data_IF_587917901590
#
_entry.id   IF_587917901590
#
_cell.length_a   1.000
_cell.length_b   1.000
_cell.length_c   1.000
_cell.angle_alpha   90.00
_cell.angle_beta   90.00
_cell.angle_gamma   90.00
#
_symmetry.space_group_name_H-M   'P 1'
#
loop_
_entity.id
_entity.type
_entity.pdbx_description
1 polymer ?
#
# COMPACT_ATOMS: atom_id res chain seq x y z
N UNK A 1 8.67 -3.45 -30.95
CA UNK A 1 8.52 -5.16 -30.96
C UNK A 1 7.22 -5.34 -30.61
N UNK A 2 6.30 -5.54 -31.11
CA UNK A 2 4.91 -6.09 -31.63
C UNK A 2 4.93 -7.32 -31.70
N UNK A 3 3.55 -7.87 -30.90
CA UNK A 3 2.79 -9.54 -31.08
C UNK A 3 2.73 -9.29 -32.64
N UNK A 4 2.91 -10.18 -33.25
CA UNK A 4 2.68 -10.51 -34.61
C UNK A 4 0.64 -10.62 -35.01
N UNK A 5 0.13 -10.94 -34.37
CA UNK A 5 -1.15 -10.86 -34.10
C UNK A 5 -1.79 -9.83 -34.03
N UNK A 6 -1.06 -8.99 -32.91
CA UNK A 6 -1.25 -7.37 -33.00
C UNK A 6 -1.20 -6.70 -34.20
N UNK A 7 -0.14 -7.09 -35.21
CA UNK A 7 0.37 -6.33 -36.57
C UNK A 7 -0.61 -6.87 -37.12
N UNK A 8 -1.50 -7.69 -37.02
CA UNK A 8 -2.65 -8.58 -38.37
C UNK A 8 -3.95 -7.65 -38.71
N UNK A 9 -4.16 -7.13 -36.95
CA UNK A 9 -5.09 -5.96 -37.17
C UNK A 9 -4.90 -4.88 -37.47
N UNK A 10 -3.46 -4.35 -37.42
CA UNK A 10 -3.41 -3.05 -37.56
C UNK A 10 -3.10 -3.00 -39.39
N UNK A 11 -2.82 -3.64 -39.55
CA UNK A 11 -2.54 -4.21 -40.96
C UNK A 11 -4.27 -3.80 -41.96
N UNK A 12 -5.06 -4.27 -40.88
CA UNK A 12 -6.13 -4.07 -41.68
C UNK A 12 -7.12 -2.78 -41.46
N UNK A 13 -6.32 -2.07 -40.97
CA UNK A 13 -6.72 -0.41 -40.43
C UNK A 13 -6.87 -0.44 -39.37
N UNK A 14 -7.40 -1.49 -38.25
CA UNK A 14 -7.26 -1.46 -36.47
C UNK A 14 -6.73 -0.69 -36.22
N UNK A 15 -6.39 0.30 -35.90
CA UNK A 15 -4.77 1.22 -35.11
C UNK A 15 -5.09 1.56 -34.07
N UNK A 16 -4.26 1.19 -32.86
CA UNK A 16 -3.75 2.20 -31.78
C UNK A 16 -3.73 3.29 -31.87
N UNK A 17 -3.60 4.33 -31.23
CA UNK A 17 -3.13 5.46 -31.18
C UNK A 17 -1.48 5.43 -30.75
N UNK A 18 -0.98 6.33 -30.88
CA UNK A 18 0.84 6.98 -31.14
C UNK A 18 0.59 6.68 -29.41
N UNK A 19 0.20 6.49 -28.16
CA UNK A 19 -0.27 6.78 -27.35
C UNK A 19 0.28 5.12 -26.89
N UNK A 20 -1.17 4.29 -27.12
CA UNK A 20 -1.07 3.57 -27.00
C UNK A 20 -0.22 2.04 -27.48
N UNK A 21 0.56 2.74 -28.92
CA UNK A 21 1.44 1.90 -29.69
C UNK A 21 2.47 2.19 -28.95
N UNK A 22 2.85 3.27 -28.00
CA UNK A 22 4.16 3.17 -27.41
C UNK A 22 4.43 2.34 -26.37
N UNK A 23 3.29 2.08 -25.58
CA UNK A 23 3.41 1.58 -24.26
C UNK A 23 3.22 0.00 -25.06
N UNK A 24 2.78 -0.54 -25.87
CA UNK A 24 2.65 -1.69 -26.82
C UNK A 24 3.86 -2.64 -27.25
N UNK A 25 4.79 -1.40 -27.76
CA UNK A 25 5.69 -1.53 -28.25
C UNK A 25 6.94 -1.59 -26.77
N UNK A 26 6.84 -1.18 -26.24
CA UNK A 26 7.78 -0.95 -24.70
C UNK A 26 7.46 -2.30 -24.16
N UNK A 27 6.42 -3.05 -24.05
CA UNK A 27 6.24 -4.13 -23.47
C UNK A 27 6.93 -5.50 -24.06
N UNK A 28 7.42 -6.36 -23.34
CA UNK A 28 7.80 -8.03 -24.01
C UNK A 28 6.65 -8.81 -24.95
N UNK A 29 7.13 -9.73 -25.73
CA UNK A 29 6.30 -10.00 -26.27
C UNK A 29 5.58 -11.24 -25.96
N UNK A 30 6.14 -11.65 -24.30
CA UNK A 30 5.37 -12.22 -23.31
C UNK A 30 4.17 -11.87 -22.92
N UNK A 31 4.40 -10.77 -22.40
CA UNK A 31 3.57 -9.51 -21.80
C UNK A 31 2.61 -9.31 -22.93
N UNK A 32 2.81 -9.11 -24.20
CA UNK A 32 1.63 -8.90 -24.93
C UNK A 32 1.01 -10.16 -24.93
N UNK A 33 1.19 -11.03 -25.71
CA UNK A 33 0.61 -12.29 -25.01
C UNK A 33 -0.10 -13.22 -24.47
N UNK A 34 0.36 -12.08 -23.24
CA UNK A 34 -0.65 -12.81 -22.04
C UNK A 34 -2.05 -11.66 -21.62
N UNK A 35 -1.73 -10.36 -22.37
CA UNK A 35 -2.47 -9.34 -22.10
C UNK A 35 -3.53 -9.80 -23.70
N UNK A 36 -2.78 -10.32 -24.68
CA UNK A 36 -3.57 -10.34 -25.81
C UNK A 36 -4.20 -11.41 -25.74
N UNK A 37 -4.24 -12.62 -24.94
CA UNK A 37 -5.37 -13.48 -24.72
C UNK A 37 -6.82 -13.13 -23.89
N UNK A 38 -6.64 -12.03 -23.06
CA UNK A 38 -7.63 -11.10 -22.07
C UNK A 38 -8.29 -10.52 -23.21
N UNK A 39 -8.19 -9.96 -24.10
CA UNK A 39 -8.08 -9.07 -25.19
C UNK A 39 -8.56 -8.97 -26.42
N UNK A 40 -8.48 -9.92 -26.85
CA UNK A 40 -7.82 -10.49 -28.21
C UNK A 40 -9.93 -10.18 -28.63
N UNK A 41 -9.68 -9.56 -30.04
CA UNK A 41 -11.24 -9.43 -30.95
C UNK A 41 -11.52 -10.73 -30.68
N UNK A 42 -13.14 -10.94 -30.29
CA UNK A 42 -14.19 -12.09 -30.67
C UNK A 42 -14.55 -11.86 -32.21
N UNK A 43 -15.47 -13.07 -32.59
CA UNK A 43 -16.01 -13.34 -33.94
C UNK A 43 -17.62 -12.03 -33.93
N UNK A 44 -17.94 -12.00 -32.83
CA UNK A 44 -18.90 -10.66 -32.37
C UNK A 44 -18.48 -9.69 -32.27
N UNK A 45 -17.20 -8.97 -31.68
CA UNK A 45 -17.27 -8.14 -32.17
C UNK A 45 -15.34 -7.96 -32.58
N UNK A 46 -15.11 -7.82 -33.81
CA UNK A 46 -14.23 -7.88 -34.33
C UNK A 46 -12.71 -6.79 -34.38
N UNK A 47 -13.27 -5.23 -33.36
CA UNK A 47 -12.31 -4.41 -33.22
C UNK A 47 -11.65 -4.67 -32.37
N UNK A 48 -10.16 -4.69 -31.99
CA UNK A 48 -9.42 -4.31 -30.56
C UNK A 48 -10.10 -3.44 -30.30
N UNK A 49 -9.98 -3.36 -28.65
CA UNK A 49 -9.76 -2.44 -27.69
C UNK A 49 -8.33 -1.94 -27.49
N UNK A 50 -7.31 -1.36 -28.03
CA UNK A 50 -6.47 -1.06 -28.01
C UNK A 50 -6.34 -0.34 -26.64
N UNK A 51 -6.99 0.54 -26.23
CA UNK A 51 -6.77 0.90 -24.94
C UNK A 51 -6.95 -0.12 -23.60
N UNK A 52 -7.43 -1.32 -23.69
CA UNK A 52 -7.85 -2.47 -22.98
C UNK A 52 -6.26 -2.84 -22.77
N UNK A 53 -5.76 -3.52 -24.31
CA UNK A 53 -4.40 -3.69 -24.16
C UNK A 53 -3.43 -3.08 -23.95
N UNK A 54 -3.46 -1.68 -24.41
CA UNK A 54 -2.17 -1.12 -23.96
C UNK A 54 -2.22 -1.17 -22.46
N UNK A 55 -3.72 -0.62 -21.66
CA UNK A 55 -3.66 -0.20 -20.31
C UNK A 55 -3.12 -1.40 -19.25
N UNK A 56 -3.59 -2.91 -19.93
CA UNK A 56 -2.85 -4.03 -19.71
C UNK A 56 -1.33 -4.44 -19.73
N UNK A 57 -0.77 -3.54 -20.37
CA UNK A 57 0.75 -3.25 -20.33
C UNK A 57 1.41 -2.48 -19.94
N UNK A 58 0.64 -1.75 -19.37
CA UNK A 58 1.29 -0.23 -18.38
C UNK A 58 1.87 -0.64 -17.27
N UNK A 59 2.89 -0.72 -16.83
CA UNK A 59 3.47 -0.96 -15.81
C UNK A 59 3.69 -0.35 -14.65
N UNK A 60 2.79 -0.26 -13.29
CA UNK A 60 3.18 0.74 -12.26
C UNK A 60 4.45 1.16 -12.27
N UNK A 61 5.07 2.30 -12.13
CA UNK A 61 6.27 2.70 -11.84
C UNK A 61 6.47 3.17 -10.49
N UNK A 62 7.14 2.89 -9.33
CA UNK A 62 7.16 3.35 -8.07
C UNK A 62 8.95 3.88 -8.25
N UNK A 63 8.66 5.44 -8.24
CA UNK A 63 9.94 6.10 -7.79
C UNK A 63 10.40 6.25 -6.15
N UNK A 64 12.37 6.30 -6.78
CA UNK A 64 13.03 6.46 -5.70
C UNK A 64 12.69 7.97 -4.59
N UNK A 65 12.47 8.34 -5.38
CA UNK A 65 12.05 9.59 -4.42
C UNK A 65 10.73 10.09 -3.16
N UNK A 66 9.91 8.37 -3.53
CA UNK A 66 8.59 8.36 -3.01
C UNK A 66 8.56 7.23 -1.84
N UNK A 67 10.20 6.67 -2.23
CA UNK A 67 10.71 5.11 -0.78
C UNK A 67 10.99 6.00 0.36
N UNK A 68 10.03 5.92 1.05
CA UNK A 68 10.96 6.46 2.64
C UNK A 68 11.78 5.15 3.35
N UNK A 69 12.36 4.24 2.70
CA UNK A 69 13.26 3.97 3.13
C UNK A 69 14.85 3.76 2.11
N UNK A 70 15.88 3.13 2.66
CA UNK A 70 17.09 3.31 2.61
C UNK A 70 17.90 2.50 1.48
N UNK A 71 18.82 2.24 1.28
CA UNK A 71 19.43 1.19 0.07
C UNK A 71 19.16 -0.23 1.03
N UNK A 72 19.87 0.03 2.01
CA UNK A 72 19.84 -1.39 3.07
C UNK A 72 18.47 -1.93 2.39
N UNK A 73 17.24 -1.45 2.81
CA UNK A 73 16.01 -2.38 2.55
C UNK A 73 16.04 -2.46 0.82
N UNK A 74 16.23 -1.41 0.11
CA UNK A 74 15.96 -1.55 -1.47
C UNK A 74 17.08 -3.30 -1.73
N UNK A 75 18.26 -3.23 -1.37
CA UNK A 75 18.67 -4.33 -1.62
C UNK A 75 18.55 -5.65 -0.51
N UNK A 76 18.21 -5.54 0.20
CA UNK A 76 17.47 -6.90 0.72
C UNK A 76 16.21 -6.98 0.15
N UNK A 77 15.61 -6.20 -0.56
CA UNK A 77 14.70 -6.81 -1.14
C UNK A 77 14.56 -6.99 -2.59
N UNK A 78 15.71 -6.60 -2.82
CA UNK A 78 16.08 -6.88 -5.09
C UNK A 78 15.99 -5.62 -5.59
N UNK A 79 15.50 -4.66 -5.00
CA UNK A 79 15.13 -3.54 -5.64
C UNK A 79 16.14 -3.06 -6.59
N UNK A 80 15.78 -3.18 -7.86
CA UNK A 80 16.95 -2.57 -9.29
C UNK A 80 15.94 -1.22 -9.20
N UNK A 81 17.14 -0.16 -9.64
CA UNK A 81 16.17 1.05 -9.86
C UNK A 81 16.69 1.34 -11.79
N UNK A 82 15.82 1.84 -12.20
CA UNK A 82 16.64 2.38 -13.48
C UNK A 82 15.94 3.60 -13.47
N UNK A 83 16.63 4.71 -14.29
CA UNK A 83 16.77 6.28 -14.64
C UNK A 83 15.83 6.21 -15.82
N UNK A 84 14.85 7.29 -15.14
CA UNK A 84 14.15 7.81 -16.43
C UNK A 84 15.24 9.19 -16.80
N UNK A 85 15.59 8.81 -18.12
CA UNK A 85 16.67 9.89 -19.16
C UNK A 85 15.69 11.17 -19.56
N UNK A 86 14.77 11.08 -19.31
CA UNK A 86 13.96 12.35 -20.14
C UNK A 86 13.01 12.94 -18.62
N UNK A 87 13.30 12.74 -17.44
CA UNK A 87 12.29 13.17 -16.83
C UNK A 87 13.12 14.58 -16.16
N UNK A 88 13.00 15.87 -15.72
CA UNK A 88 13.32 17.04 -15.46
C UNK A 88 14.32 16.83 -14.45
N UNK A 89 14.79 17.77 -14.55
CA UNK A 89 16.79 17.45 -13.89
C UNK A 89 16.79 17.85 -12.31
N UNK A 90 15.86 18.76 -12.16
CA UNK A 90 15.46 18.83 -10.48
C UNK A 90 14.65 17.41 -9.34
N UNK A 91 14.75 16.64 -9.78
CA UNK A 91 13.86 15.52 -9.25
C UNK A 91 15.05 14.35 -9.28
N UNK A 92 14.90 13.32 -7.91
CA UNK A 92 15.43 12.07 -8.37
C UNK A 92 14.28 11.07 -9.62
N UNK A 93 14.90 11.15 -10.96
CA UNK A 93 14.06 10.10 -11.75
C UNK A 93 14.17 8.69 -11.88
N UNK A 94 14.61 8.49 -10.64
CA UNK A 94 14.84 6.58 -10.56
C UNK A 94 13.73 6.08 -10.79
N UNK A 95 13.29 4.98 -10.94
CA UNK A 95 12.00 4.17 -10.69
C UNK A 95 12.41 2.68 -10.78
N UNK A 96 11.64 1.90 -10.20
CA UNK A 96 11.40 0.28 -10.28
C UNK A 96 9.85 -0.30 -11.28
N UNK A 97 9.56 -1.04 -11.50
CA UNK A 97 8.51 -2.09 -11.95
C UNK A 97 8.26 -2.97 -11.09
N UNK A 98 8.86 -3.37 -9.77
CA UNK A 98 9.03 -4.17 -9.55
C UNK A 98 7.94 -3.78 -7.96
N UNK A 99 7.02 -3.67 -8.21
CA UNK A 99 5.96 -3.22 -7.22
C UNK A 99 6.13 -3.68 -5.84
N UNK A 100 5.93 -5.16 -5.82
CA UNK A 100 5.85 -5.95 -4.91
C UNK A 100 7.06 -5.84 -3.77
N UNK A 101 8.26 -6.03 -4.11
CA UNK A 101 9.27 -5.46 -3.87
C UNK A 101 9.48 -4.19 -2.96
N UNK A 102 9.04 -3.12 -4.09
CA UNK A 102 9.36 -1.84 -3.30
C UNK A 102 7.63 -1.62 -2.08
N UNK A 103 7.03 -2.28 -1.87
CA UNK A 103 5.49 -2.09 -1.05
C UNK A 103 6.08 -2.95 0.17
N UNK A 104 6.96 -4.30 0.07
CA UNK A 104 7.42 -4.85 0.53
C UNK A 104 8.11 -4.05 1.63
N UNK A 105 9.44 -3.14 1.06
CA UNK A 105 10.29 -2.41 1.74
C UNK A 105 9.55 -1.00 2.26
N UNK A 106 8.28 -0.57 1.68
CA UNK A 106 7.74 0.34 2.85
C UNK A 106 7.01 -0.40 3.75
N UNK A 107 6.58 -1.67 3.31
CA UNK A 107 5.83 -2.09 5.30
C UNK A 107 6.78 -2.47 5.89
N UNK A 108 7.82 -2.90 5.57
CA UNK A 108 9.32 -2.86 6.37
C UNK A 108 10.02 -1.47 7.29
N UNK A 109 9.86 -0.76 5.95
CA UNK A 109 10.34 0.54 6.83
C UNK A 109 9.59 1.12 7.86
N UNK A 110 8.11 1.07 7.45
CA UNK A 110 6.88 1.48 8.69
C UNK A 110 7.21 1.11 10.28
N UNK A 111 7.43 -0.48 9.51
CA UNK A 111 7.17 -1.14 10.86
C UNK A 111 8.90 -1.18 12.13
N UNK A 112 9.81 -0.72 10.83
CA UNK A 112 11.00 0.08 12.07
C UNK A 112 10.96 0.72 12.38
N UNK A 113 10.05 2.02 11.88
CA UNK A 113 10.22 3.46 12.36
C UNK A 113 8.81 3.71 12.71
N UNK A 114 7.92 3.37 13.49
CA UNK A 114 6.57 2.92 14.01
C UNK A 114 6.83 3.99 15.35
N UNK A 115 5.98 5.19 14.97
CA UNK A 115 6.61 5.78 16.43
C UNK A 115 5.70 5.66 17.47
N UNK A 116 5.82 5.36 19.03
CA UNK A 116 5.49 5.49 19.79
C UNK A 116 3.81 6.20 19.84
N UNK A 117 2.84 5.13 20.40
CA UNK A 117 1.33 5.57 19.88
C UNK A 117 1.02 5.68 18.57
N UNK A 118 1.25 4.63 17.75
CA UNK A 118 1.30 4.58 16.29
C UNK A 118 0.74 3.25 15.84
N UNK A 119 -0.33 3.18 14.73
CA UNK A 119 -0.17 1.77 14.88
C UNK A 119 -0.63 2.19 13.02
N UNK A 120 -0.14 0.68 12.20
CA UNK A 120 -0.46 0.80 10.64
C UNK A 120 -1.51 0.35 10.29
N UNK A 121 -2.83 1.07 9.56
CA UNK A 121 -3.72 0.88 9.05
C UNK A 121 -3.56 0.74 7.82
N UNK A 122 -4.86 0.15 6.93
CA UNK A 122 -4.79 0.17 5.90
C UNK A 122 -5.78 0.94 5.14
N UNK A 123 -5.51 1.38 3.92
CA UNK A 123 -6.35 2.41 3.23
C UNK A 123 -7.91 1.71 3.13
N UNK A 124 -9.06 2.43 2.96
CA UNK A 124 -10.53 2.04 2.43
C UNK A 124 -10.47 1.67 0.97
N UNK A 125 -11.68 1.75 0.03
CA UNK A 125 -11.39 1.68 -1.20
C UNK A 125 -11.24 3.24 -1.93
N UNK A 126 -11.51 4.31 -0.65
CA UNK A 126 -11.04 5.78 -1.36
C UNK A 126 -10.23 6.22 -0.73
N UNK A 127 -8.84 5.47 -0.35
CA UNK A 127 -7.75 5.79 -0.32
C UNK A 127 -7.73 6.66 0.60
N UNK A 128 -8.69 6.41 1.65
CA UNK A 128 -8.33 7.31 3.38
C UNK A 128 -8.14 6.06 4.40
N UNK A 129 -7.20 6.18 5.54
CA UNK A 129 -7.12 5.14 6.51
C UNK A 129 -8.11 4.74 6.94
N UNK A 130 -8.23 3.48 7.22
CA UNK A 130 -9.34 2.59 8.41
C UNK A 130 -8.71 2.63 9.85
N UNK A 131 -9.03 3.86 10.17
CA UNK A 131 -8.79 4.05 11.42
C UNK A 131 -9.56 2.82 12.67
N UNK A 132 -9.05 2.73 13.74
CA UNK A 132 -9.59 2.21 15.05
C UNK A 132 -10.90 2.32 15.47
N UNK A 133 -11.54 1.61 15.19
CA UNK A 133 -13.50 1.87 15.99
C UNK A 133 -13.60 2.83 17.05
N UNK A 134 -14.44 3.61 17.18
CA UNK A 134 -14.59 4.59 17.38
C UNK A 134 -13.37 5.74 17.44
N UNK A 135 -12.29 5.81 16.54
CA UNK A 135 -11.61 7.06 16.52
C UNK A 135 -11.65 8.41 15.89
N UNK A 136 -11.59 9.61 16.24
CA UNK A 136 -11.54 10.59 15.67
C UNK A 136 -10.29 11.00 14.74
N UNK A 137 -10.17 11.55 13.44
CA UNK A 137 -9.18 11.99 12.41
C UNK A 137 -9.17 13.31 13.48
N UNK A 138 -7.72 13.83 13.92
CA UNK A 138 -7.61 15.28 14.13
C UNK A 138 -7.10 15.97 12.93
N UNK A 139 -7.66 16.59 12.26
CA UNK A 139 -7.26 18.02 11.64
C UNK A 139 -6.42 18.95 12.02
N UNK A 140 -6.79 19.35 13.08
CA UNK A 140 -5.82 20.19 13.31
C UNK A 140 -4.45 19.99 14.21
N UNK A 141 -3.78 20.96 14.95
CA UNK A 141 -2.69 20.66 15.49
C UNK A 141 -2.50 19.96 16.45
N UNK A 142 -2.19 18.43 16.21
CA UNK A 142 -1.85 17.02 17.35
C UNK A 142 -1.21 17.67 18.45
N UNK A 143 -1.80 17.09 19.23
CA UNK A 143 -0.96 16.70 20.68
C UNK A 143 -0.64 15.77 21.41
N UNK A 144 -0.23 15.56 22.18
CA UNK A 144 0.82 14.40 23.07
C UNK A 144 -0.25 13.35 23.32
N UNK A 145 -1.31 13.40 23.62
CA UNK A 145 -2.39 12.41 23.39
C UNK A 145 -3.19 11.59 22.12
N UNK A 146 -2.47 12.30 21.24
CA UNK A 146 -3.06 11.91 19.86
C UNK A 146 -2.32 11.10 19.45
N UNK A 147 -2.60 9.56 18.92
CA UNK A 147 -2.22 8.68 18.23
C UNK A 147 -1.89 8.92 16.86
N UNK A 148 -1.08 8.42 16.04
CA UNK A 148 -0.52 8.33 14.83
C UNK A 148 -0.83 7.04 14.09
N UNK A 149 -2.01 7.53 13.18
CA UNK A 149 -2.17 5.97 12.21
C UNK A 149 -0.79 6.13 10.65
N UNK A 150 0.15 5.18 11.00
CA UNK A 150 0.69 4.85 9.67
C UNK A 150 0.28 4.35 8.64
N UNK A 151 -0.03 4.31 7.12
CA UNK A 151 -0.21 3.44 5.84
C UNK A 151 0.32 3.72 4.25
N UNK A 152 0.09 3.27 3.47
CA UNK A 152 0.21 3.29 2.47
C UNK A 152 -0.83 3.88 1.25
N UNK A 153 -0.68 4.58 1.24
CA UNK A 153 -1.63 5.16 -0.26
C UNK A 153 -1.45 4.42 -1.52
N UNK A 154 -2.54 4.99 -1.88
CA UNK A 154 -2.90 4.27 -3.49
C UNK A 154 -1.20 4.33 -4.11
N UNK A 155 -0.41 5.18 -4.58
CA UNK A 155 0.58 5.54 -4.93
C UNK A 155 1.63 4.55 -4.51
N UNK A 156 1.35 4.03 -3.26
CA UNK A 156 2.76 3.05 -2.83
C UNK A 156 3.55 4.07 -1.42
N UNK A 157 2.72 5.58 -1.44
CA UNK A 157 3.83 6.67 -0.43
C UNK A 157 2.95 5.75 1.02
N UNK A 158 4.59 6.12 2.16
CA UNK A 158 3.85 6.41 3.20
C UNK A 158 3.58 7.69 3.48
N UNK A 159 1.95 7.13 4.23
CA UNK A 159 1.35 8.49 4.78
C UNK A 159 1.03 8.54 6.38
N UNK A 160 1.18 9.57 7.06
CA UNK A 160 0.84 9.72 8.37
C UNK A 160 -0.37 10.49 8.77
N UNK A 161 -1.61 9.84 9.77
CA UNK A 161 -2.36 10.60 10.43
C UNK A 161 -2.81 10.57 11.58
N UNK A 162 -3.22 11.94 11.77
CA UNK A 162 -3.43 11.68 13.88
C UNK A 162 -5.14 11.32 14.00
N UNK A 163 -5.32 10.95 15.05
CA UNK A 163 -6.64 10.22 15.92
C UNK A 163 -6.44 10.12 16.96
N UNK A 164 -7.67 10.70 17.76
CA UNK A 164 -7.62 10.40 18.88
C UNK A 164 -8.92 9.20 19.40
N UNK A 165 -9.16 8.76 20.23
CA UNK A 165 -10.42 7.48 20.90
C UNK A 165 -11.25 8.90 21.73
N UNK A 166 -12.08 9.67 21.35
CA UNK A 166 -12.67 10.31 21.96
C UNK A 166 -13.07 9.39 23.44
N UNK A 167 -13.08 9.86 24.93
CA UNK A 167 -13.79 8.65 25.84
C UNK A 167 -15.63 9.07 25.70
N UNK A 168 -15.82 8.20 26.19
CA UNK A 168 -17.21 7.92 26.06
C UNK A 168 -17.82 8.97 27.02
N UNK A 169 -18.46 9.98 26.30
CA UNK A 169 -18.71 11.32 27.53
C UNK A 169 -19.32 10.91 28.38
N UNK A 170 -19.27 10.38 30.02
CA UNK A 170 -20.57 10.22 30.87
C UNK A 170 -21.07 11.04 30.97
N UNK A 171 -22.49 10.98 30.70
CA UNK A 171 -23.84 11.70 30.37
C UNK A 171 -23.79 12.61 31.81
N UNK A 172 -23.88 14.25 31.66
CA UNK A 172 -23.51 14.61 32.32
C UNK A 172 -25.09 14.49 33.30
N UNK A 173 -24.74 13.87 34.51
CA UNK A 173 -25.64 13.83 35.62
C UNK A 173 -25.36 15.36 36.37
N UNK A 174 -27.01 16.69 36.48
CA UNK A 174 -26.63 17.16 37.68
C UNK A 174 -26.50 16.80 38.61
N UNK A 175 -26.15 17.10 39.87
CA UNK A 175 -26.37 17.64 41.19
C UNK A 175 -25.18 17.86 41.72
N UNK A 176 -24.73 18.47 43.36
CA UNK A 176 -23.82 19.53 43.62
C UNK A 176 -23.37 18.84 44.91
N UNK A 177 -22.02 19.62 45.46
CA UNK A 177 -21.58 19.81 46.49
C UNK A 177 -20.05 19.05 47.00
N UNK A 178 -19.31 20.21 46.87
CA UNK A 178 -18.68 20.31 48.04
C UNK A 178 -17.27 19.26 48.37
N UNK A 179 -15.68 19.41 47.99
CA UNK A 179 -15.24 19.52 49.29
C UNK A 179 -13.41 18.36 48.43
N UNK A 180 -12.65 19.85 49.00
CA UNK A 180 -11.04 19.27 49.27
C UNK A 180 -10.42 18.53 48.31
N UNK A 181 -9.11 19.07 47.95
CA UNK A 181 -7.94 18.64 48.55
C UNK A 181 -7.00 17.10 48.19
N UNK A 182 -6.03 17.63 47.41
CA UNK A 182 -4.65 16.22 47.71
C UNK A 182 -4.97 15.52 46.51
N UNK A 183 -3.10 16.16 46.66
CA UNK A 183 -2.40 14.19 46.12
C UNK A 183 -2.54 13.02 46.10
N UNK A 184 -2.46 12.37 44.82
CA UNK A 184 -1.16 11.41 44.95
C UNK A 184 -1.05 10.46 43.69
N UNK A 185 0.20 10.48 43.02
CA UNK A 185 0.72 9.27 42.47
C UNK A 185 -0.12 7.68 42.75
N UNK A 186 -0.43 7.53 42.15
CA UNK A 186 -0.96 6.28 42.18
C UNK A 186 -1.28 4.89 40.55
N UNK A 187 0.46 4.12 40.44
CA UNK A 187 0.94 3.62 39.53
C UNK A 187 -0.73 2.43 39.68
N UNK A 188 -0.66 2.25 38.00
CA UNK A 188 -2.12 1.23 37.59
C UNK A 188 -1.15 0.04 36.90
N UNK A 189 -0.71 -1.22 37.78
CA UNK A 189 0.04 -2.32 37.57
C UNK A 189 -0.12 -2.66 36.50
N UNK A 190 0.87 -2.72 35.89
CA UNK A 190 0.94 -3.57 34.30
C UNK A 190 0.05 -5.07 34.94
N UNK A 191 -1.12 -5.17 34.55
CA UNK A 191 -1.63 -6.80 34.36
C UNK A 191 -0.84 -7.70 33.95
N UNK A 192 0.19 -8.72 34.45
CA UNK A 192 0.74 -9.61 34.15
C UNK A 192 0.25 -11.13 33.00
N UNK A 193 0.61 -10.87 32.05
CA UNK A 193 -0.10 -11.92 31.26
C UNK A 193 -0.10 -13.14 31.30
N UNK A 194 -0.91 -13.74 31.47
CA UNK A 194 -1.17 -15.55 31.83
C UNK A 194 -0.60 -16.23 31.16
N UNK A 195 0.30 -17.41 31.56
CA UNK A 195 1.14 -18.35 31.50
C UNK A 195 0.46 -19.55 30.39
N UNK A 196 1.60 -19.14 29.09
CA UNK A 196 1.39 -19.60 28.37
C UNK A 196 1.85 -21.57 28.98
N UNK A 197 0.99 -22.23 29.05
CA UNK A 197 0.88 -23.49 29.45
C UNK A 197 1.45 -24.33 28.52
N UNK A 198 2.38 -25.09 28.42
CA UNK A 198 3.30 -26.05 27.31
C UNK A 198 2.30 -27.34 27.30
N UNK A 199 1.48 -27.11 25.95
CA UNK A 199 0.62 -28.29 25.41
C UNK A 199 0.78 -27.80 23.62
N UNK A 200 2.17 -27.86 23.08
CA UNK A 200 2.06 -27.98 21.72
C UNK A 200 2.80 -28.43 21.12
N UNK A 201 3.07 -30.26 21.37
CA UNK A 201 3.87 -30.69 20.87
C UNK A 201 3.60 -32.24 20.45
N UNK A 202 1.84 -32.85 20.82
CA UNK A 202 1.38 -33.79 20.17
C UNK A 202 0.34 -33.96 19.84
N UNK A 203 0.89 -33.91 17.74
CA UNK A 203 0.16 -34.39 16.91
C UNK A 203 1.38 -34.49 15.98
N UNK A 204 2.23 -34.89 15.95
CA UNK A 204 3.08 -35.75 14.98
C UNK A 204 2.80 -37.48 15.46
N UNK A 205 2.29 -37.93 14.58
CA UNK A 205 1.98 -39.45 14.09
C UNK A 205 0.52 -39.40 13.88
N UNK A 206 0.16 -39.83 12.26
CA UNK A 206 -0.33 -40.99 12.29
C UNK A 206 -0.06 -41.06 10.94
N UNK A 207 0.51 -41.28 10.35
CA UNK A 207 0.93 -41.66 8.54
C UNK A 207 1.20 -43.35 8.56
N UNK A 208 -0.09 -44.09 8.32
CA UNK A 208 -0.75 -45.45 7.56
C UNK A 208 -1.46 -45.82 8.14
N UNK A 209 -2.79 -46.00 7.44
CA UNK A 209 -2.94 -47.09 6.46
C UNK A 209 -3.28 -46.61 5.63
#
# INVERSE_FOLDING_TARGET
NVLPAMLDHMARGDMPNKGQLRTIASASLEEQKQVWKKHKPSKADPQVSWWSVAQGLTKTRMYARDASFGDDLAQAYGIAWVEDLFAPADEDSRYTTDVEAFLGAQQEWMTNNLPKKSVLVEVNGWGQPELPKKAERVYGKPTKSDCTAMYLDRDGKVQSVHYRVPEAKKAKGKDSGAGTDGADDAGIASASRPDVTRKGIELIGDLRT
#
